data_IF_745177450352
#
_entry.id   IF_745177450352
#
_cell.length_a   1.000
_cell.length_b   1.000
_cell.length_c   1.000
_cell.angle_alpha   90.00
_cell.angle_beta   90.00
_cell.angle_gamma   90.00
#
_symmetry.space_group_name_H-M   'P 1'
#
loop_
_entity.id
_entity.type
_entity.pdbx_description
1 polymer ?
#
# COMPACT_ATOMS: atom_id res chain seq x y z
N UNK A 1 -7.88 -3.78 23.35
CA UNK A 1 -9.45 -4.20 23.13
C UNK A 1 -9.76 -3.10 21.96
N UNK A 2 -9.84 -3.59 20.69
CA UNK A 2 -10.12 -2.43 19.51
C UNK A 2 -11.74 -2.68 19.63
N UNK A 3 -12.24 -2.05 19.27
CA UNK A 3 -13.63 -1.93 18.43
C UNK A 3 -13.47 -2.88 17.17
N UNK A 4 -14.77 -3.75 17.01
CA UNK A 4 -14.80 -4.67 15.98
C UNK A 4 -14.78 -4.04 14.98
N UNK A 5 -13.42 -4.02 14.36
CA UNK A 5 -14.12 -3.64 12.95
C UNK A 5 -15.63 -4.42 12.22
N UNK A 6 -16.25 -3.77 11.63
CA UNK A 6 -17.63 -4.24 10.53
C UNK A 6 -17.23 -4.94 9.69
N UNK A 7 -17.13 -6.54 9.90
CA UNK A 7 -17.17 -7.49 8.69
C UNK A 7 -17.57 -6.98 7.24
N UNK A 8 -18.04 -5.75 6.89
CA UNK A 8 -18.77 -5.93 5.56
C UNK A 8 -17.94 -4.57 5.13
N UNK A 9 -16.81 -3.82 5.39
CA UNK A 9 -16.02 -2.91 4.19
C UNK A 9 -15.59 -4.57 2.73
N UNK A 10 -16.09 -4.49 2.07
CA UNK A 10 -15.56 -5.40 1.03
C UNK A 10 -14.53 -3.99 0.08
N UNK A 11 -13.45 -4.53 1.03
CA UNK A 11 -12.21 -4.00 -0.33
C UNK A 11 -12.05 -4.98 -1.20
N UNK A 12 -11.86 -3.95 -2.03
CA UNK A 12 -11.50 -4.84 -3.49
C UNK A 12 -10.11 -4.34 -3.74
N UNK A 13 -9.00 -4.98 -3.38
CA UNK A 13 -8.28 -4.49 -3.48
C UNK A 13 -7.58 -4.67 -5.44
N UNK A 14 -6.98 -3.49 -5.64
CA UNK A 14 -6.16 -3.67 -7.16
C UNK A 14 -5.21 -4.06 -7.27
N UNK A 15 -4.11 -4.54 -7.95
CA UNK A 15 -3.26 -4.95 -8.05
C UNK A 15 -2.55 -5.03 -9.54
N UNK A 16 -1.16 -4.49 -9.72
CA UNK A 16 -0.61 -4.08 -11.00
C UNK A 16 0.78 -3.87 -10.83
N UNK A 17 0.86 -4.04 -11.99
CA UNK A 17 3.04 -4.25 -12.23
C UNK A 17 2.99 -2.52 -12.55
N UNK A 18 4.49 -1.48 -12.39
CA UNK A 18 4.51 -0.39 -12.88
C UNK A 18 5.20 -0.85 -14.33
N UNK A 19 5.30 0.38 -14.93
CA UNK A 19 5.43 0.36 -16.86
C UNK A 19 5.69 1.45 -16.59
N UNK A 20 6.88 1.97 -17.93
CA UNK A 20 7.22 2.81 -18.00
C UNK A 20 6.51 3.74 -19.36
N UNK A 21 5.68 3.04 -19.58
CA UNK A 21 4.28 3.99 -20.68
C UNK A 21 3.30 3.54 -20.38
N UNK A 22 1.97 4.29 -20.86
CA UNK A 22 1.02 3.55 -21.05
C UNK A 22 0.63 2.68 -21.81
N UNK A 23 -0.22 1.51 -21.28
CA UNK A 23 -0.27 0.35 -22.01
C UNK A 23 -1.59 0.50 -22.33
N UNK A 24 -1.75 0.06 -23.62
CA UNK A 24 -3.26 -0.62 -24.18
C UNK A 24 -3.70 -1.46 -23.24
N UNK A 25 -4.94 -1.56 -22.74
CA UNK A 25 -5.45 -2.92 -21.86
C UNK A 25 -6.88 -3.46 -22.43
N UNK A 26 -7.13 -4.01 -21.94
CA UNK A 26 -8.64 -4.85 -22.20
C UNK A 26 -9.55 -5.91 -20.86
N UNK A 27 -10.38 -5.75 -21.14
CA UNK A 27 -11.37 -6.55 -19.52
C UNK A 27 -11.20 -5.69 -18.58
N UNK A 28 -10.97 -6.14 -17.07
CA UNK A 28 -10.54 -5.85 -16.22
C UNK A 28 -9.33 -5.35 -15.67
N UNK A 29 -8.65 -5.31 -16.98
CA UNK A 29 -7.43 -4.60 -16.73
C UNK A 29 -7.25 -3.04 -17.27
N UNK A 30 -6.48 -2.02 -16.08
CA UNK A 30 -6.39 -0.78 -16.86
C UNK A 30 -5.15 0.11 -16.76
N UNK A 31 -5.09 1.21 -17.58
CA UNK A 31 -3.91 1.69 -18.07
C UNK A 31 -4.12 3.04 -16.90
N UNK A 32 -3.33 2.70 -15.49
CA UNK A 32 -3.64 4.34 -14.58
C UNK A 32 -2.17 4.70 -13.64
N UNK A 33 -1.94 5.56 -12.99
CA UNK A 33 -0.92 6.17 -12.47
C UNK A 33 -1.50 6.20 -10.60
N UNK A 34 -0.61 6.22 -10.36
CA UNK A 34 -0.63 6.52 -8.48
C UNK A 34 -0.95 8.34 -8.55
N UNK A 35 -1.50 8.84 -7.76
CA UNK A 35 -1.64 10.27 -7.83
C UNK A 35 -0.41 10.92 -7.54
N UNK A 36 -0.12 11.84 -8.18
CA UNK A 36 0.77 12.92 -7.78
C UNK A 36 0.71 13.46 -6.71
N UNK A 37 1.62 13.64 -5.42
CA UNK A 37 2.03 14.06 -4.03
C UNK A 37 2.74 13.81 -3.11
N UNK A 38 2.57 14.40 -2.58
CA UNK A 38 3.76 13.56 -1.31
C UNK A 38 3.49 12.61 -0.74
N UNK A 39 3.76 11.50 -0.58
CA UNK A 39 3.72 10.17 0.22
C UNK A 39 4.61 9.93 1.41
N UNK A 40 4.12 9.58 2.20
CA UNK A 40 5.16 8.96 3.60
C UNK A 40 4.84 7.74 3.23
N UNK A 41 6.19 7.29 3.76
CA UNK A 41 6.93 5.52 3.07
C UNK A 41 7.40 4.80 4.59
N UNK A 42 7.12 3.75 4.36
CA UNK A 42 7.97 2.88 5.44
C UNK A 42 8.47 1.77 4.53
N UNK A 43 9.22 0.93 5.08
CA UNK A 43 10.14 0.30 4.65
C UNK A 43 10.36 -1.27 5.44
N UNK A 44 9.37 -2.36 5.10
CA UNK A 44 9.38 -3.70 6.25
C UNK A 44 10.57 -4.83 5.65
N UNK A 45 10.88 -5.03 6.62
CA UNK A 45 12.04 -5.73 6.20
C UNK A 45 11.67 -7.21 6.95
N UNK A 46 11.38 -8.61 6.78
CA UNK A 46 11.00 -9.82 7.13
C UNK A 46 9.94 -10.04 6.52
N UNK A 47 9.14 -11.12 6.77
CA UNK A 47 8.21 -11.81 6.77
C UNK A 47 7.00 -11.03 6.67
N UNK A 48 5.87 -11.22 5.62
CA UNK A 48 4.83 -10.67 5.62
C UNK A 48 3.70 -10.26 6.69
N UNK A 49 3.57 -11.43 7.72
CA UNK A 49 3.39 -11.57 9.12
C UNK A 49 3.61 -10.15 9.64
N UNK A 50 4.06 -9.41 9.29
CA UNK A 50 4.50 -8.32 9.52
C UNK A 50 4.38 -6.99 9.48
N UNK A 51 3.72 -6.99 8.34
CA UNK A 51 3.17 -5.74 7.45
C UNK A 51 1.98 -5.11 8.01
N UNK A 52 1.07 -5.55 9.07
CA UNK A 52 0.62 -5.43 9.54
C UNK A 52 0.79 -4.60 11.06
N UNK A 53 2.27 -4.48 11.69
CA UNK A 53 2.97 -3.71 12.68
C UNK A 53 3.60 -2.29 11.60
N UNK A 54 3.99 -2.30 10.67
CA UNK A 54 4.11 -1.54 9.61
C UNK A 54 3.00 -0.88 9.32
N UNK A 55 2.06 -0.88 9.17
CA UNK A 55 1.04 -0.29 8.85
C UNK A 55 0.79 0.06 10.05
N UNK A 56 0.43 0.16 11.41
CA UNK A 56 0.35 0.56 12.95
C UNK A 56 1.48 1.86 12.76
N UNK A 57 2.77 1.87 12.82
CA UNK A 57 4.26 2.07 12.94
C UNK A 57 3.93 3.68 11.97
N UNK A 58 3.42 3.59 11.06
CA UNK A 58 2.93 4.82 9.64
C UNK A 58 2.06 5.44 9.84
N UNK A 59 1.02 4.90 10.51
CA UNK A 59 -0.03 5.44 11.20
C UNK A 59 0.27 6.69 12.13
N UNK A 60 0.89 5.72 13.50
CA UNK A 60 1.60 6.70 14.54
C UNK A 60 2.52 7.67 13.76
N UNK A 61 3.22 7.29 13.09
CA UNK A 61 4.45 8.11 12.74
C UNK A 61 3.73 9.63 12.11
N UNK A 62 2.78 9.77 11.18
CA UNK A 62 1.88 10.45 10.70
C UNK A 62 1.01 11.29 11.07
N UNK A 63 0.36 10.41 13.01
CA UNK A 63 0.02 10.97 13.71
C UNK A 63 0.74 11.87 14.57
N UNK A 64 1.79 11.39 15.27
CA UNK A 64 2.96 11.80 15.77
C UNK A 64 3.44 13.59 15.54
N UNK A 65 3.19 13.49 14.25
CA UNK A 65 4.32 14.59 13.58
C UNK A 65 3.14 15.69 12.74
N UNK A 66 1.83 15.07 12.86
CA UNK A 66 0.91 16.14 12.47
C UNK A 66 0.45 16.05 10.90
N UNK A 67 1.33 14.87 10.24
CA UNK A 67 0.74 14.64 8.99
C UNK A 67 -0.78 14.40 8.50
N UNK A 68 -1.54 14.75 7.50
CA UNK A 68 -2.90 14.36 7.50
C UNK A 68 -2.32 13.53 6.39
N UNK A 69 -3.34 12.75 5.65
CA UNK A 69 -3.29 11.56 4.93
C UNK A 69 -4.48 11.89 4.18
N UNK A 70 -4.29 11.84 2.31
CA UNK A 70 -5.56 12.37 1.65
C UNK A 70 -6.47 11.74 1.73
N UNK A 71 -7.63 12.77 1.73
CA UNK A 71 -8.94 12.03 2.07
C UNK A 71 -8.96 10.94 0.55
N UNK A 72 -9.93 10.00 0.53
CA UNK A 72 -10.40 8.91 -0.22
C UNK A 72 -11.30 9.29 -0.86
N UNK A 73 -11.50 9.44 -2.82
CA UNK A 73 -12.31 10.46 -2.67
C UNK A 73 -13.18 9.38 -4.02
N UNK A 74 -12.13 8.18 -4.57
CA UNK A 74 -12.87 7.02 -5.71
C UNK A 74 -12.44 5.81 -4.99
N UNK A 75 -12.83 4.50 -5.64
CA UNK A 75 -12.03 3.17 -5.83
C UNK A 75 -10.67 3.26 -5.35
N UNK A 76 -10.10 3.91 -6.52
CA UNK A 76 -8.86 4.28 -7.18
C UNK A 76 -8.03 5.41 -5.83
N UNK A 77 -8.18 6.06 -5.38
CA UNK A 77 -8.22 6.86 -4.32
C UNK A 77 -8.06 6.40 -2.80
N UNK A 78 -9.64 5.45 -3.03
CA UNK A 78 -9.61 4.16 -1.87
C UNK A 78 -8.28 3.82 -1.37
N UNK A 79 -7.25 3.50 -2.22
CA UNK A 79 -6.23 2.88 -2.16
C UNK A 79 -4.99 3.50 -2.56
N UNK A 80 -4.67 4.55 -1.63
CA UNK A 80 -3.29 5.30 -1.64
C UNK A 80 -3.00 4.77 -0.19
N UNK A 81 -3.07 2.90 0.28
CA UNK A 81 -2.12 2.74 1.15
C UNK A 81 -1.51 1.70 -0.02
N UNK A 82 -0.42 1.82 -0.10
CA UNK A 82 0.03 1.22 -1.40
C UNK A 82 1.03 0.21 -1.30
N UNK A 83 0.97 -1.30 -1.03
CA UNK A 83 2.18 -2.08 -0.90
C UNK A 83 2.91 -2.62 -2.01
N UNK A 84 4.43 -1.99 -2.00
CA UNK A 84 5.08 -2.78 -3.17
C UNK A 84 5.82 -4.02 -2.94
N UNK A 85 5.69 -5.16 -3.36
CA UNK A 85 6.56 -6.15 -3.13
C UNK A 85 7.69 -6.35 -4.09
N UNK A 86 9.02 -5.84 -3.56
CA UNK A 86 10.60 -5.87 -4.21
C UNK A 86 10.96 -6.61 -4.54
N UNK A 87 10.94 -7.82 -3.20
CA UNK A 87 11.59 -9.51 -3.46
C UNK A 87 10.20 -10.56 -3.70
N UNK A 88 10.84 -11.34 -4.86
CA UNK A 88 10.00 -12.36 -5.16
C UNK A 88 10.22 -13.01 -3.85
N UNK A 89 9.13 -13.82 -3.29
CA UNK A 89 9.17 -14.45 -2.42
C UNK A 89 9.92 -16.01 -3.41
N UNK A 90 8.97 -16.69 -4.30
CA UNK A 90 9.70 -17.65 -5.37
C UNK A 90 11.13 -17.52 -5.23
N UNK A 91 11.37 -16.14 -5.42
CA UNK A 91 13.34 -16.28 -5.98
C UNK A 91 14.33 -16.06 -4.48
N UNK A 92 13.78 -15.93 -3.04
CA UNK A 92 14.66 -15.62 -1.85
C UNK A 92 13.33 -16.39 -1.02
N UNK A 93 13.86 -17.33 -1.06
CA UNK A 93 12.94 -18.62 0.08
C UNK A 93 13.35 -18.02 1.80
N UNK A 94 14.55 -17.18 2.17
CA UNK A 94 14.29 -17.05 3.30
C UNK A 94 13.53 -15.14 3.70
N UNK A 95 12.70 -15.40 4.28
CA UNK A 95 11.97 -14.45 4.56
C UNK A 95 12.53 -13.31 5.47
N UNK A 96 13.12 -13.95 6.35
CA UNK A 96 14.28 -12.20 6.70
C UNK A 96 14.39 -11.24 6.22
N UNK A 97 14.95 -11.22 3.95
CA UNK A 97 15.43 -10.90 3.73
C UNK A 97 14.08 -10.03 2.84
N UNK A 98 13.16 -10.62 2.59
CA UNK A 98 11.92 -9.87 2.02
C UNK A 98 11.49 -7.86 2.17
N UNK A 99 11.35 -8.00 1.12
CA UNK A 99 11.14 -6.39 1.36
C UNK A 99 9.69 -5.83 0.72
N UNK A 100 9.09 -5.19 1.78
CA UNK A 100 7.74 -4.53 1.51
C UNK A 100 7.89 -2.87 1.65
N UNK A 101 7.37 -2.18 0.20
CA UNK A 101 7.66 -0.87 0.71
C UNK A 101 5.89 -0.13 1.10
N UNK A 102 5.70 0.44 1.91
CA UNK A 102 4.66 0.95 2.30
C UNK A 102 4.05 2.46 1.79
N UNK A 103 3.37 2.61 0.85
CA UNK A 103 3.47 4.35 0.51
C UNK A 103 1.60 4.63 1.40
N UNK A 104 1.57 6.28 1.51
CA UNK A 104 0.00 6.42 2.00
C UNK A 104 0.72 8.27 1.69
N UNK A 105 -0.87 8.51 0.83
CA UNK A 105 -0.33 10.23 0.30
C UNK A 105 -0.63 11.04 1.33
N UNK A 106 -0.27 12.02 1.43
CA UNK A 106 -0.32 13.23 2.29
C UNK A 106 -1.13 14.16 1.44
N UNK A 107 -2.39 14.64 2.54
CA UNK A 107 -2.94 16.19 2.19
C UNK A 107 -2.27 17.41 1.81
#
# INVERSE_FOLDING_TARGET
HFPAGNESAITSPSVGFPVDEKQQTDGDVIADSFPAGKYLSAKHIGHYDGITQAHMELEKYAHVNGLKKAPVKNAIEMAVLVESYITDEEKYPDPSKWETEIFSLLA
#
